data_IF_609637447055
#
_entry.id   IF_609637447055
#
_cell.length_a   1.000
_cell.length_b   1.000
_cell.length_c   1.000
_cell.angle_alpha   90.00
_cell.angle_beta   90.00
_cell.angle_gamma   90.00
#
_symmetry.space_group_name_H-M   'P 1'
#
loop_
_entity.id
_entity.type
_entity.pdbx_description
1 polymer ?
#
# COMPACT_ATOMS: atom_id res chain seq x y z
N UNK A 1 3.68 -11.37 9.61
CA UNK A 1 2.42 -11.03 9.17
C UNK A 1 1.66 -12.22 8.50
N UNK A 2 2.50 -12.43 7.07
CA UNK A 2 2.15 -13.43 6.71
C UNK A 2 2.31 -15.16 6.87
N UNK A 3 3.88 -15.29 6.67
CA UNK A 3 4.62 -16.06 7.75
C UNK A 3 3.50 -16.26 8.95
N UNK A 4 3.47 -15.34 10.23
CA UNK A 4 2.92 -16.12 11.44
C UNK A 4 1.78 -16.69 10.76
N UNK A 5 1.00 -15.95 9.86
CA UNK A 5 -0.82 -16.62 10.08
C UNK A 5 -0.52 -18.04 9.21
N UNK A 6 0.34 -18.11 7.93
CA UNK A 6 0.76 -19.49 7.74
C UNK A 6 1.15 -20.39 8.75
N UNK A 7 1.46 -20.44 9.76
CA UNK A 7 1.83 -21.43 10.88
C UNK A 7 0.86 -21.23 11.61
N UNK A 8 0.36 -20.50 12.49
CA UNK A 8 -0.60 -20.34 13.52
C UNK A 8 -1.86 -20.90 12.86
N UNK A 9 -2.71 -20.71 11.70
CA UNK A 9 -3.98 -21.16 11.37
C UNK A 9 -4.09 -22.23 11.04
N UNK A 10 -3.08 -23.34 10.18
CA UNK A 10 -2.78 -24.87 9.90
C UNK A 10 -2.94 -25.59 11.21
N UNK A 11 -1.78 -24.64 11.97
CA UNK A 11 -2.16 -25.74 12.86
C UNK A 11 -2.72 -25.98 14.10
N UNK A 12 -3.10 -24.07 14.51
CA UNK A 12 -4.40 -24.75 14.77
C UNK A 12 -5.78 -25.40 14.56
N UNK A 13 -5.84 -25.35 13.68
CA UNK A 13 -6.92 -26.18 12.71
C UNK A 13 -6.80 -27.56 12.23
N UNK A 14 -5.49 -28.05 12.46
CA UNK A 14 -5.02 -29.20 12.20
C UNK A 14 -5.17 -30.53 13.81
N UNK A 15 -4.71 -29.73 14.73
CA UNK A 15 -5.57 -30.41 15.66
C UNK A 15 -6.53 -29.80 16.74
N UNK A 16 -7.44 -30.68 16.52
CA UNK A 16 -9.00 -29.98 17.29
C UNK A 16 -9.46 -30.86 18.31
N UNK A 17 -10.48 -31.01 19.10
CA UNK A 17 -10.47 -31.46 20.41
C UNK A 17 -11.35 -33.56 20.15
N UNK A 18 -10.94 -33.54 18.64
CA UNK A 18 -11.34 -34.86 18.49
C UNK A 18 -9.93 -35.41 17.47
N UNK A 19 -9.27 -36.70 18.40
CA UNK A 19 -8.38 -37.14 17.79
C UNK A 19 -8.21 -37.70 16.17
N UNK A 20 -9.58 -38.17 16.13
CA UNK A 20 -10.04 -39.09 14.86
C UNK A 20 -9.69 -38.18 13.57
N UNK A 21 -10.09 -37.28 13.82
CA UNK A 21 -9.70 -35.93 12.39
C UNK A 21 -8.62 -35.27 12.33
N UNK A 22 -7.23 -35.52 13.17
CA UNK A 22 -6.22 -34.91 13.10
C UNK A 22 -5.73 -35.39 11.77
N UNK A 23 -5.49 -34.15 10.43
CA UNK A 23 -4.29 -34.28 9.26
C UNK A 23 -3.49 -33.85 9.14
N UNK A 24 -2.08 -33.98 8.33
CA UNK A 24 -1.40 -33.06 8.55
C UNK A 24 -1.43 -31.88 7.11
N UNK A 25 -1.40 -30.55 7.03
CA UNK A 25 -1.68 -30.17 5.91
C UNK A 25 -0.42 -30.16 4.96
N UNK A 26 -0.71 -30.47 4.15
CA UNK A 26 0.26 -29.99 2.62
C UNK A 26 -0.10 -28.96 1.95
N UNK A 27 0.47 -28.10 1.66
CA UNK A 27 0.39 -27.16 0.64
C UNK A 27 0.66 -27.62 -0.84
N UNK A 28 -0.73 -27.00 -1.71
CA UNK A 28 -0.76 -27.53 -2.71
C UNK A 28 -0.70 -26.18 -3.78
N UNK A 29 -1.94 -26.42 -4.69
CA UNK A 29 -2.07 -25.21 -5.04
C UNK A 29 -2.21 -23.63 -5.07
N UNK A 30 -2.32 -23.38 -3.49
CA UNK A 30 -2.57 -22.07 -2.81
C UNK A 30 -1.28 -21.18 -2.52
N UNK A 31 0.03 -22.07 -2.94
CA UNK A 31 1.00 -21.32 -3.05
C UNK A 31 0.83 -20.48 -4.46
N UNK A 32 0.24 -21.23 -5.48
CA UNK A 32 0.39 -20.59 -6.73
C UNK A 32 -0.54 -19.65 -6.71
N UNK A 33 -1.78 -20.06 -5.93
CA UNK A 33 -2.95 -19.77 -6.31
C UNK A 33 -2.15 -17.26 -5.45
N UNK A 34 -1.33 -17.80 -4.18
CA UNK A 34 -0.58 -16.34 -3.75
C UNK A 34 -0.11 -15.88 -4.41
N UNK A 35 1.03 -16.12 -5.27
CA UNK A 35 1.93 -15.91 -6.38
C UNK A 35 1.28 -15.26 -7.35
N UNK A 36 -0.22 -15.48 -7.90
CA UNK A 36 -0.93 -15.04 -8.98
C UNK A 36 -1.40 -14.11 -7.70
N UNK A 37 -2.21 -13.79 -7.31
CA UNK A 37 -2.74 -12.77 -6.53
C UNK A 37 -1.49 -11.47 -6.14
N UNK A 38 -0.58 -11.61 -5.86
CA UNK A 38 0.53 -10.89 -5.82
C UNK A 38 0.78 -10.28 -7.27
N UNK A 39 1.02 -11.01 -8.59
CA UNK A 39 1.04 -10.73 -9.48
C UNK A 39 0.13 -9.69 -10.15
N UNK A 40 -1.18 -10.33 -9.93
CA UNK A 40 -2.73 -9.48 -10.32
C UNK A 40 -2.42 -8.17 -9.32
N UNK A 41 -2.28 -7.88 -8.19
CA UNK A 41 -2.18 -6.86 -7.42
C UNK A 41 -1.08 -5.40 -8.27
N UNK A 42 0.18 -6.12 -8.80
CA UNK A 42 1.35 -5.83 -8.89
C UNK A 42 0.66 -4.82 -10.66
N UNK A 43 0.33 -5.69 -11.16
CA UNK A 43 -0.19 -6.02 -12.73
C UNK A 43 -1.54 -4.29 -12.73
N UNK A 44 -2.25 -4.96 -11.52
CA UNK A 44 -3.38 -3.53 -11.38
C UNK A 44 -3.20 -2.35 -10.91
N UNK A 45 -1.54 -2.75 -10.07
CA UNK A 45 -1.24 -1.45 -9.38
C UNK A 45 -0.34 -0.62 -10.64
N UNK A 46 0.34 -1.50 -11.39
CA UNK A 46 1.04 -0.84 -12.69
C UNK A 46 0.08 -0.01 -13.97
N UNK A 47 -0.89 -0.51 -13.64
CA UNK A 47 -2.25 0.30 -14.70
C UNK A 47 -2.68 1.31 -13.96
N UNK A 48 -2.75 1.45 -12.28
CA UNK A 48 -3.20 2.30 -12.21
C UNK A 48 -2.01 3.70 -11.78
N UNK A 49 -1.30 3.09 -11.72
CA UNK A 49 -0.17 4.16 -11.83
C UNK A 49 0.00 5.19 -13.21
N UNK A 50 -0.13 4.24 -14.10
CA UNK A 50 0.19 4.96 -15.45
C UNK A 50 -1.32 5.89 -16.01
N UNK A 51 -2.07 5.65 -15.60
CA UNK A 51 -3.44 6.71 -15.52
C UNK A 51 -3.80 7.25 -14.67
N UNK A 52 -3.40 7.18 -13.63
CA UNK A 52 -3.68 8.23 -12.60
C UNK A 52 -2.27 8.46 -11.68
N UNK A 53 -2.21 10.24 -11.65
CA UNK A 53 -1.11 10.44 -11.03
C UNK A 53 -0.37 10.29 -9.50
N UNK A 54 0.43 9.15 -8.92
CA UNK A 54 0.73 8.68 -7.80
C UNK A 54 0.68 9.71 -6.79
N UNK A 55 1.11 11.03 -7.39
CA UNK A 55 1.04 12.52 -6.19
C UNK A 55 -0.10 13.06 -6.93
N UNK A 56 -0.49 13.81 -5.65
CA UNK A 56 -1.51 14.83 -6.13
C UNK A 56 -1.19 16.28 -6.35
N UNK A 57 -0.87 16.59 -7.87
CA UNK A 57 -0.92 17.61 -8.13
C UNK A 57 -1.58 18.81 -7.47
N UNK A 58 -2.56 18.98 -6.91
CA UNK A 58 -3.00 20.27 -6.24
C UNK A 58 -1.92 20.58 -5.22
N UNK A 59 -1.95 19.21 -4.62
CA UNK A 59 -0.95 19.17 -2.85
C UNK A 59 0.58 19.93 -3.83
N UNK A 60 1.34 19.69 -4.71
CA UNK A 60 2.28 19.88 -5.17
C UNK A 60 1.94 21.04 -5.70
N UNK A 61 1.40 21.80 -6.71
CA UNK A 61 0.42 23.12 -6.94
C UNK A 61 1.07 24.46 -5.78
N UNK A 62 -0.16 23.81 -4.71
CA UNK A 62 -0.28 24.49 -3.27
C UNK A 62 1.17 24.75 -2.72
N UNK A 63 2.15 23.71 -2.70
CA UNK A 63 3.26 23.86 -2.31
C UNK A 63 4.30 24.77 -2.87
N UNK A 64 4.31 24.66 -4.52
CA UNK A 64 5.00 25.72 -4.72
C UNK A 64 4.67 26.69 -4.78
N UNK A 65 3.34 27.07 -4.86
CA UNK A 65 2.98 28.81 -4.53
C UNK A 65 3.19 28.76 -3.69
N UNK A 66 3.38 28.10 -2.16
CA UNK A 66 4.01 28.61 -1.01
C UNK A 66 5.12 28.78 -0.45
N UNK A 67 6.33 28.22 -1.68
CA UNK A 67 7.47 28.65 -1.85
C UNK A 67 7.98 29.82 -2.63
N UNK A 68 6.99 30.73 -3.18
CA UNK A 68 7.22 31.38 -4.56
C UNK A 68 7.28 32.42 -4.00
N UNK A 69 8.50 33.41 -3.85
CA UNK A 69 8.47 34.53 -3.53
C UNK A 69 8.33 35.75 -4.85
N UNK A 70 7.26 36.47 -4.19
CA UNK A 70 7.22 37.78 -5.29
C UNK A 70 7.03 38.82 -5.14
N UNK A 71 7.86 40.18 -5.38
CA UNK A 71 8.44 40.76 -5.51
C UNK A 71 6.93 42.25 -5.38
N UNK A 72 6.86 42.86 -4.57
CA UNK A 72 5.48 43.83 -4.13
C UNK A 72 6.29 44.95 -4.38
N UNK A 73 6.32 45.79 -5.54
CA UNK A 73 6.67 46.97 -5.23
C UNK A 73 8.49 47.37 -5.67
N UNK A 74 8.67 47.52 -4.21
CA UNK A 74 10.40 47.29 -3.52
C UNK A 74 10.98 45.93 -3.24
N UNK A 75 9.86 45.43 -2.25
CA UNK A 75 10.28 44.52 -1.35
C UNK A 75 9.72 42.93 -2.14
N UNK A 76 10.57 41.98 -1.53
CA UNK A 76 10.88 40.66 -2.17
C UNK A 76 9.50 40.12 -0.40
N UNK A 77 8.58 39.69 -0.66
CA UNK A 77 7.21 38.79 0.08
C UNK A 77 7.43 37.35 -0.67
N UNK A 78 7.16 36.57 0.73
CA UNK A 78 6.68 35.30 0.21
C UNK A 78 5.04 35.87 -0.11
N UNK A 79 4.99 34.81 -1.10
CA UNK A 79 3.59 34.83 -1.74
C UNK A 79 2.20 34.36 -0.43
N UNK A 80 2.52 33.38 0.44
CA UNK A 80 1.45 33.40 1.33
C UNK A 80 1.47 33.84 2.64
N UNK A 81 0.72 34.95 3.37
CA UNK A 81 0.91 35.18 4.27
C UNK A 81 0.39 34.29 5.15
N UNK A 82 0.88 33.25 5.86
CA UNK A 82 0.53 32.29 7.06
C UNK A 82 0.35 30.48 6.32
N UNK A 83 1.08 29.94 6.55
CA UNK A 83 0.37 28.59 7.08
C UNK A 83 1.08 28.41 8.75
N UNK A 84 -0.09 27.91 9.50
CA UNK A 84 0.41 27.60 10.26
C UNK A 84 0.37 26.27 10.10
#
# INVERSE_FOLDING_TARGET
MYFERYIIVPISLTINRSPFTWFEYKPGVEIYLTIGTFALFILLYMIASKIIPLVPVWEVQEGQLSHSIRKVGKANLPSVSELE
#
